data_IF_567113496337
#
_entry.id   IF_567113496337
#
_cell.length_a   1.000
_cell.length_b   1.000
_cell.length_c   1.000
_cell.angle_alpha   90.00
_cell.angle_beta   90.00
_cell.angle_gamma   90.00
#
_symmetry.space_group_name_H-M   'P 1'
#
loop_
_entity.id
_entity.type
_entity.pdbx_description
1 polymer ?
#
# COMPACT_ATOMS: atom_id res chain seq x y z
N UNK A 1 -1.49 -5.64 -14.32
CA UNK A 1 -0.37 -4.62 -13.42
C UNK A 1 0.37 -5.35 -12.36
N UNK A 2 1.59 -5.21 -11.75
CA UNK A 2 1.99 -6.50 -11.77
C UNK A 2 2.37 -6.34 -9.83
N UNK A 3 1.82 -7.28 -9.05
CA UNK A 3 2.32 -7.40 -7.81
C UNK A 3 4.00 -7.44 -7.53
N UNK A 4 4.23 -7.46 -8.44
CA UNK A 4 6.37 -7.62 -8.77
C UNK A 4 6.73 -6.21 -8.22
N UNK A 5 5.99 -5.12 -8.30
CA UNK A 5 6.57 -3.93 -7.64
C UNK A 5 7.00 -3.65 -6.60
N UNK A 6 5.75 -4.02 -5.50
CA UNK A 6 5.89 -4.75 -3.89
C UNK A 6 7.10 -5.63 -3.47
N UNK A 7 6.75 -6.64 -4.17
CA UNK A 7 7.42 -7.67 -4.08
C UNK A 7 9.25 -7.42 -4.29
N UNK A 8 10.03 -6.24 -5.23
CA UNK A 8 11.04 -6.09 -5.81
C UNK A 8 11.77 -4.90 -4.68
N UNK A 9 10.37 -4.48 -4.29
CA UNK A 9 10.80 -3.51 -3.26
C UNK A 9 11.76 -3.71 -2.15
N UNK A 10 12.74 -3.11 -1.64
CA UNK A 10 13.49 -3.08 -0.22
C UNK A 10 13.03 -2.87 0.80
N UNK A 11 11.98 -1.90 0.99
CA UNK A 11 11.10 -1.46 2.35
C UNK A 11 10.02 -1.73 1.87
N UNK A 12 8.90 -2.13 2.61
CA UNK A 12 7.48 -1.81 2.53
C UNK A 12 7.29 -2.07 3.61
N UNK A 13 6.06 -1.06 3.66
CA UNK A 13 5.10 -0.73 5.35
C UNK A 13 3.73 -1.35 4.66
N UNK A 14 3.08 -2.53 5.53
CA UNK A 14 2.26 -3.29 4.99
C UNK A 14 1.25 -2.80 6.55
N UNK A 15 0.16 -2.68 5.95
CA UNK A 15 -1.21 -1.98 6.72
C UNK A 15 -1.99 -0.70 6.77
N UNK A 16 -2.97 -0.22 6.86
CA UNK A 16 -3.37 0.87 6.38
C UNK A 16 -2.67 2.45 7.34
N UNK A 17 -2.63 1.59 8.77
CA UNK A 17 -1.92 2.29 9.62
C UNK A 17 -0.73 3.27 9.70
N UNK A 18 0.04 2.05 9.43
CA UNK A 18 1.58 2.26 8.97
C UNK A 18 1.79 3.10 7.70
N UNK A 19 0.67 2.87 6.52
CA UNK A 19 0.92 3.68 5.56
C UNK A 19 0.80 4.93 5.84
N UNK A 20 0.14 4.97 6.58
CA UNK A 20 -0.82 6.70 6.84
C UNK A 20 0.26 7.46 7.80
N UNK A 21 0.79 6.25 8.14
CA UNK A 21 2.32 7.02 8.99
C UNK A 21 3.38 7.25 8.31
N UNK A 22 3.58 6.41 7.45
CA UNK A 22 4.68 6.67 6.55
C UNK A 22 4.86 7.36 5.38
N UNK A 23 3.14 7.49 5.31
CA UNK A 23 3.00 8.75 3.94
C UNK A 23 3.40 10.10 5.11
N UNK A 24 2.60 10.75 6.26
CA UNK A 24 3.00 11.81 6.58
C UNK A 24 4.52 11.92 6.89
N UNK A 25 5.50 11.09 7.38
CA UNK A 25 6.67 10.90 7.45
C UNK A 25 7.55 11.17 6.12
N UNK A 26 6.87 11.23 4.99
CA UNK A 26 7.59 12.19 3.92
C UNK A 26 8.52 10.91 2.97
N UNK A 27 8.22 9.34 3.70
CA UNK A 27 9.32 8.74 3.02
C UNK A 27 8.42 7.57 1.95
N UNK A 28 7.20 7.82 1.41
CA UNK A 28 6.66 6.73 0.54
C UNK A 28 6.78 6.88 -1.04
N UNK A 29 7.40 6.28 -1.62
CA UNK A 29 7.65 6.23 -3.03
C UNK A 29 6.25 6.04 -3.45
N UNK A 30 6.00 5.03 -3.41
CA UNK A 30 4.36 4.52 -3.87
C UNK A 30 3.79 4.31 -2.96
N UNK A 31 1.98 3.88 -3.29
CA UNK A 31 1.52 2.97 -2.46
C UNK A 31 0.56 2.24 -3.27
N UNK A 32 -0.11 1.08 -2.62
CA UNK A 32 -0.45 0.06 -3.57
C UNK A 32 -1.92 -0.12 -2.00
N UNK A 33 -3.09 -0.44 -3.03
CA UNK A 33 -4.20 -0.68 -1.89
C UNK A 33 -4.48 -1.78 -2.74
N UNK A 34 -5.79 -2.33 -1.82
CA UNK A 34 -6.45 -4.22 -2.77
C UNK A 34 -7.82 -3.25 -2.33
N UNK A 35 -8.28 -3.82 -3.63
CA UNK A 35 -9.83 -3.59 -3.85
C UNK A 35 -10.84 -4.06 -3.34
N UNK A 36 -10.79 -5.28 -2.83
CA UNK A 36 -11.20 -6.14 -2.02
C UNK A 36 -10.89 -5.68 -0.36
N UNK A 37 -10.43 -4.10 -0.31
CA UNK A 37 -10.23 -3.96 1.42
C UNK A 37 -11.47 -3.14 1.42
N UNK A 38 -11.72 -2.59 2.70
CA UNK A 38 -12.96 -1.69 3.10
C UNK A 38 -12.79 -0.55 2.40
N UNK A 39 -13.80 -0.23 1.67
CA UNK A 39 -13.39 1.37 1.20
C UNK A 39 -13.41 2.46 2.37
N UNK A 40 -13.48 2.29 3.31
CA UNK A 40 -13.48 3.59 4.04
C UNK A 40 -12.01 3.66 4.82
N UNK A 41 -11.35 2.67 4.72
CA UNK A 41 -10.00 2.82 5.42
C UNK A 41 -9.31 2.96 4.10
N UNK A 42 -9.47 2.26 2.92
CA UNK A 42 -8.67 2.80 1.64
C UNK A 42 -8.53 4.48 1.16
N UNK A 43 -9.91 5.14 1.47
CA UNK A 43 -10.07 6.10 1.34
C UNK A 43 -9.39 7.06 2.09
N UNK A 44 -9.10 6.67 3.61
CA UNK A 44 -8.13 7.25 4.03
C UNK A 44 -6.14 7.49 3.70
N UNK A 45 -6.12 6.29 3.31
CA UNK A 45 -4.81 6.12 2.45
C UNK A 45 -4.70 7.08 0.86
N UNK A 46 -5.51 6.60 0.38
CA UNK A 46 -5.74 7.14 -0.55
C UNK A 46 -5.44 9.01 -0.94
N UNK A 47 -6.57 9.62 0.29
CA UNK A 47 -6.84 10.93 0.45
C UNK A 47 -5.60 11.76 0.70
N UNK A 48 -4.62 10.42 1.97
CA UNK A 48 -3.29 11.13 2.23
C UNK A 48 -2.00 11.03 1.18
N UNK A 49 -2.34 10.19 0.73
CA UNK A 49 -1.47 9.55 -0.36
C UNK A 49 -1.40 11.12 -2.18
N UNK A 50 -2.89 11.05 -2.15
CA UNK A 50 -3.16 12.51 -3.42
C UNK A 50 -2.49 13.71 -2.79
N UNK A 51 -3.46 14.15 -1.49
CA UNK A 51 -2.40 15.36 -0.80
C UNK A 51 -1.07 15.58 -0.73
N UNK A 52 -0.33 14.13 -0.41
CA UNK A 52 1.40 14.03 -0.53
C UNK A 52 1.84 14.01 -2.33
N UNK A 53 1.17 13.82 -3.27
CA UNK A 53 1.27 13.63 -4.47
C UNK A 53 1.87 12.27 -4.94
N UNK A 54 1.92 11.18 -4.16
CA UNK A 54 2.25 10.08 -4.17
C UNK A 54 1.60 9.40 -5.18
N UNK A 55 2.10 7.89 -6.18
CA UNK A 55 1.44 7.60 -7.10
C UNK A 55 0.30 6.48 -5.80
N UNK A 56 -0.54 5.88 -6.45
CA UNK A 56 -1.75 5.45 -6.15
C UNK A 56 -1.71 4.16 -6.53
N UNK A 57 -1.67 3.03 -6.91
CA UNK A 57 -1.43 1.40 -7.93
C UNK A 57 -3.27 0.31 -6.52
N UNK A 58 -3.81 0.35 -7.86
CA UNK A 58 -5.55 -0.59 -6.84
C UNK A 58 -4.60 -2.15 -7.25
N UNK A 59 -4.69 -3.23 -6.70
CA UNK A 59 -4.96 -4.39 -6.92
C UNK A 59 -6.04 -5.22 -6.73
N UNK A 60 -6.21 -6.65 -7.14
CA UNK A 60 -7.79 -6.92 -7.45
C UNK A 60 -7.63 -7.96 -5.90
N UNK A 61 -7.13 -8.05 -4.81
CA UNK A 61 -7.09 -8.94 -3.75
C UNK A 61 -5.81 -8.43 -2.67
N UNK A 62 -6.48 -8.59 -1.67
CA UNK A 62 -5.85 -8.19 -0.37
C UNK A 62 -4.47 -9.60 -0.29
N UNK A 63 -5.13 -10.69 -0.01
CA UNK A 63 -4.30 -12.02 -0.31
C UNK A 63 -3.07 -11.97 -0.87
N UNK A 64 -2.99 -11.97 -2.01
CA UNK A 64 -2.22 -11.54 -3.32
C UNK A 64 -1.21 -11.07 -3.21
N UNK A 65 -1.95 -9.97 -2.62
CA UNK A 65 -0.73 -8.52 -1.85
C UNK A 65 -0.07 -8.47 -1.33
N UNK A 66 -0.47 -9.49 0.25
CA UNK A 66 0.65 -9.72 1.08
C UNK A 66 1.37 -10.47 0.83
N UNK A 67 0.86 -11.60 0.18
CA UNK A 67 1.92 -12.90 -0.47
C UNK A 67 2.21 -12.43 -1.39
N UNK A 68 2.61 -11.22 -2.11
CA UNK A 68 3.84 -10.81 -3.02
C UNK A 68 4.58 -9.77 -2.27
N UNK A 69 4.24 -9.35 -0.74
CA UNK A 69 4.73 -8.88 0.32
C UNK A 69 5.75 -9.45 1.07
N UNK A 70 5.65 -11.01 0.67
CA UNK A 70 6.19 -11.87 1.59
C UNK A 70 5.43 -12.17 3.09
N UNK A 71 4.48 -11.87 3.15
CA UNK A 71 3.54 -12.03 4.27
C UNK A 71 2.01 -13.08 3.78
N UNK A 72 2.21 -13.72 4.68
CA UNK A 72 1.04 -14.60 4.80
C UNK A 72 -0.45 -14.26 4.97
N UNK A 73 -0.62 -13.26 5.58
CA UNK A 73 -1.55 -11.69 5.79
C UNK A 73 -2.35 -11.12 4.59
N UNK A 74 -3.42 -10.89 4.39
CA UNK A 74 -4.00 -9.84 3.69
C UNK A 74 -4.06 -8.73 3.85
N UNK A 75 -3.21 -8.05 3.18
CA UNK A 75 -2.93 -6.41 3.26
C UNK A 75 -3.57 -5.54 2.98
N UNK A 76 -4.93 -4.47 3.24
CA UNK A 76 -5.43 -3.78 2.47
C UNK A 76 -4.63 -2.63 1.92
N UNK A 77 -3.82 -2.05 2.59
CA UNK A 77 -2.91 -1.30 2.00
C UNK A 77 -1.43 -1.62 1.99
N UNK A 78 -0.22 -1.33 0.98
CA UNK A 78 0.52 -0.85 1.25
C UNK A 78 1.97 -0.15 0.78
N UNK A 79 2.53 0.11 1.74
CA UNK A 79 3.49 1.42 1.16
C UNK A 79 4.67 1.33 0.74
N UNK A 80 5.19 1.83 -0.35
CA UNK A 80 7.05 1.18 -0.34
C UNK A 80 7.25 2.29 -0.41
N UNK A 81 8.80 2.22 0.24
CA UNK A 81 9.52 3.70 0.97
C UNK A 81 10.82 3.24 0.02
N UNK A 82 11.68 4.22 0.20
CA UNK A 82 13.34 4.08 -0.23
C UNK A 82 14.36 4.35 0.71
#
# INVERSE_FOLDING_TARGET
>A
MSYEKVAQAKEIIVGTKQAVKALKTGHVLEVVIAEDADPKVTAKVVQAAIDLKVPVNKVDSMKKLGKSCGIDVGAAAVAIIQ
#
